data_IF_896954793928
#
_entry.id   IF_896954793928
#
_cell.length_a   1.000
_cell.length_b   1.000
_cell.length_c   1.000
_cell.angle_alpha   90.00
_cell.angle_beta   90.00
_cell.angle_gamma   90.00
#
_symmetry.space_group_name_H-M   'P 1'
#
loop_
_entity.id
_entity.type
_entity.pdbx_description
1 polymer ?
#
# COMPACT_ATOMS: atom_id res chain seq x y z
N UNK A 1 -49.45 60.55 5.13
CA UNK A 1 -49.02 58.82 4.97
C UNK A 1 -48.83 58.47 6.70
N UNK A 2 -49.68 57.16 6.69
CA UNK A 2 -50.26 56.72 7.85
C UNK A 2 -48.96 55.70 7.70
N UNK A 3 -48.30 55.77 8.66
CA UNK A 3 -47.05 54.69 9.19
C UNK A 3 -47.62 53.33 9.28
N UNK A 4 -48.11 52.86 8.56
CA UNK A 4 -47.43 51.48 9.05
C UNK A 4 -47.20 50.83 9.71
N UNK A 5 -46.23 50.96 11.03
CA UNK A 5 -46.11 49.91 12.15
C UNK A 5 -45.63 48.28 11.36
N UNK A 6 -45.17 47.89 10.78
CA UNK A 6 -45.37 46.25 10.86
C UNK A 6 -45.21 45.87 12.58
N UNK A 7 -46.42 45.53 13.15
CA UNK A 7 -45.99 44.62 14.29
C UNK A 7 -45.62 43.38 13.93
N UNK A 8 -44.12 43.39 14.97
CA UNK A 8 -43.54 42.01 15.54
C UNK A 8 -44.63 41.37 15.99
N UNK A 9 -45.44 40.11 15.45
CA UNK A 9 -46.71 39.89 15.85
C UNK A 9 -46.24 38.46 16.64
N UNK A 10 -46.01 38.89 17.91
CA UNK A 10 -46.03 37.77 18.98
C UNK A 10 -47.26 38.24 19.86
N UNK A 11 -48.03 37.74 20.23
CA UNK A 11 -49.20 37.45 21.12
C UNK A 11 -48.49 38.22 22.44
N UNK A 12 -49.04 39.31 23.03
CA UNK A 12 -49.26 40.48 23.67
C UNK A 12 -49.26 38.99 25.83
N UNK A 13 -49.31 38.19 25.53
CA UNK A 13 -49.96 36.95 26.78
C UNK A 13 -49.08 36.36 26.98
N UNK A 14 -48.54 36.22 25.56
CA UNK A 14 -47.36 34.97 25.62
C UNK A 14 -45.54 35.77 25.17
N UNK A 15 -44.89 35.55 26.31
CA UNK A 15 -43.31 35.68 26.76
C UNK A 15 -42.20 35.30 26.21
N UNK A 16 -41.51 35.13 25.80
CA UNK A 16 -40.92 34.01 25.33
C UNK A 16 -40.17 33.16 26.06
N UNK A 17 -39.95 33.57 27.50
CA UNK A 17 -39.81 32.68 28.50
C UNK A 17 -40.91 31.74 28.98
N UNK A 18 -42.09 31.89 28.33
CA UNK A 18 -43.36 30.77 28.66
C UNK A 18 -43.07 29.43 28.18
N UNK A 19 -42.95 28.54 29.02
CA UNK A 19 -43.13 26.78 28.31
C UNK A 19 -44.12 27.01 27.14
N UNK A 20 -44.95 27.90 26.97
CA UNK A 20 -46.05 27.72 25.87
C UNK A 20 -45.83 28.29 24.61
N UNK A 21 -44.90 29.22 24.53
CA UNK A 21 -43.94 30.18 23.56
C UNK A 21 -43.57 29.35 22.17
N UNK A 22 -42.23 27.90 22.53
CA UNK A 22 -41.95 27.32 21.64
C UNK A 22 -43.37 26.41 20.55
N UNK A 23 -44.51 25.95 21.02
CA UNK A 23 -45.00 25.73 21.06
C UNK A 23 -46.42 26.59 20.17
N UNK A 24 -46.60 27.02 20.82
CA UNK A 24 -47.98 28.72 19.72
C UNK A 24 -46.93 29.06 18.76
N UNK A 25 -45.77 29.05 18.77
CA UNK A 25 -45.21 29.89 17.54
C UNK A 25 -44.67 28.81 16.68
N UNK A 26 -44.86 27.59 17.12
CA UNK A 26 -44.79 26.47 16.27
C UNK A 26 -45.84 26.67 15.30
N UNK A 27 -47.04 26.59 15.97
CA UNK A 27 -48.18 25.88 15.46
C UNK A 27 -48.85 27.43 14.44
N UNK A 28 -48.68 28.44 15.06
CA UNK A 28 -48.92 29.68 14.35
C UNK A 28 -48.67 29.65 12.81
N UNK A 29 -46.97 29.61 13.18
CA UNK A 29 -45.90 29.14 11.72
C UNK A 29 -46.76 28.33 10.65
N UNK A 30 -47.22 27.97 10.98
CA UNK A 30 -48.08 26.27 10.39
C UNK A 30 -49.28 26.82 9.96
N UNK A 31 -49.81 28.04 10.31
CA UNK A 31 -51.22 28.69 10.03
C UNK A 31 -52.47 27.56 10.54
N UNK A 32 -51.84 26.44 11.40
CA UNK A 32 -52.84 25.65 12.60
C UNK A 32 -53.77 26.12 13.58
N UNK A 33 -53.14 27.35 14.26
CA UNK A 33 -54.09 28.38 15.47
C UNK A 33 -54.62 29.34 13.99
N UNK A 34 -55.71 29.86 14.81
CA UNK A 34 -56.54 30.72 14.60
C UNK A 34 -56.59 31.94 15.12
N UNK A 35 -55.70 32.91 15.45
CA UNK A 35 -55.68 33.35 16.83
C UNK A 35 -57.08 34.38 17.01
N UNK A 36 -57.49 34.26 18.63
CA UNK A 36 -58.66 34.91 18.62
C UNK A 36 -58.40 36.65 18.90
N UNK A 37 -59.77 37.02 18.32
CA UNK A 37 -60.02 38.66 17.78
C UNK A 37 -59.31 39.38 18.97
N UNK A 38 -57.97 39.68 18.58
CA UNK A 38 -56.83 40.70 19.32
C UNK A 38 -55.58 40.61 19.19
N UNK A 39 -54.97 41.08 20.17
CA UNK A 39 -53.05 41.22 20.07
C UNK A 39 -52.88 40.23 21.64
N UNK A 40 -54.21 39.36 21.79
CA UNK A 40 -53.91 38.40 22.51
C UNK A 40 -54.11 36.51 22.21
N UNK A 41 -53.14 35.76 22.68
CA UNK A 41 -53.66 34.48 22.31
C UNK A 41 -54.62 33.53 23.26
N UNK A 42 -54.94 34.23 24.31
CA UNK A 42 -55.97 33.90 25.07
C UNK A 42 -55.72 32.80 25.74
N UNK A 43 -54.46 32.14 26.00
CA UNK A 43 -54.15 30.52 26.48
C UNK A 43 -55.26 29.87 27.69
N UNK A 44 -55.43 30.89 28.68
CA UNK A 44 -56.59 30.91 30.01
C UNK A 44 -57.86 30.48 29.35
N UNK A 45 -58.13 30.93 28.54
CA UNK A 45 -59.78 31.34 28.34
C UNK A 45 -60.45 29.58 27.38
N UNK A 46 -61.74 28.87 27.88
CA UNK A 46 -62.40 28.02 27.46
C UNK A 46 -62.31 27.87 26.05
N UNK A 47 -62.20 26.73 26.04
CA UNK A 47 -62.32 26.32 24.29
C UNK A 47 -63.51 25.74 23.74
N UNK A 48 -64.43 26.14 23.11
CA UNK A 48 -65.86 25.41 22.55
C UNK A 48 -65.60 23.81 22.25
N UNK A 49 -66.25 23.03 22.23
CA UNK A 49 -65.72 21.59 21.15
C UNK A 49 -66.14 21.97 19.69
N UNK A 50 -66.12 23.11 19.20
CA UNK A 50 -66.88 23.27 17.36
C UNK A 50 -64.97 23.97 17.54
N UNK A 51 -64.02 24.77 18.08
CA UNK A 51 -63.39 25.44 17.86
C UNK A 51 -62.08 24.43 18.35
N UNK A 52 -62.16 23.21 19.12
CA UNK A 52 -61.56 22.16 19.37
C UNK A 52 -61.65 21.58 18.09
N UNK A 53 -62.71 20.84 17.55
CA UNK A 53 -62.87 20.11 16.39
C UNK A 53 -62.18 20.82 15.59
N UNK A 54 -62.50 21.77 14.93
CA UNK A 54 -62.00 22.88 13.83
C UNK A 54 -60.34 22.96 13.48
N UNK A 55 -59.46 23.11 14.78
CA UNK A 55 -58.18 22.67 15.21
C UNK A 55 -57.36 21.38 15.01
N UNK A 56 -58.52 20.82 15.37
CA UNK A 56 -58.04 19.38 14.98
C UNK A 56 -57.93 18.73 13.34
N UNK A 57 -59.41 19.33 13.13
CA UNK A 57 -59.57 18.78 11.34
C UNK A 57 -58.29 19.57 10.06
N UNK A 58 -58.36 20.99 10.83
CA UNK A 58 -56.56 21.21 10.16
C UNK A 58 -55.14 20.88 10.17
N UNK A 59 -55.76 20.64 11.55
CA UNK A 59 -53.84 19.66 12.13
C UNK A 59 -53.97 17.89 11.53
N UNK A 60 -55.16 17.77 11.32
CA UNK A 60 -55.12 16.21 10.03
C UNK A 60 -54.93 16.64 8.39
N UNK A 61 -55.88 17.87 7.99
CA UNK A 61 -55.60 18.24 6.90
C UNK A 61 -53.79 18.27 6.66
N UNK A 62 -52.98 19.23 7.53
CA UNK A 62 -52.10 19.49 7.40
C UNK A 62 -50.66 18.07 7.48
N UNK A 63 -51.49 17.07 7.95
CA UNK A 63 -50.79 16.10 8.54
C UNK A 63 -50.85 15.32 7.23
N UNK A 64 -51.96 15.61 6.52
CA UNK A 64 -52.22 14.65 5.04
C UNK A 64 -51.25 15.12 4.08
N UNK A 65 -51.65 16.34 3.66
CA UNK A 65 -50.94 16.96 2.68
C UNK A 65 -49.22 17.35 3.18
N UNK A 66 -49.04 16.75 4.11
CA UNK A 66 -47.14 16.95 4.34
C UNK A 66 -46.66 15.49 4.65
N UNK A 67 -47.47 14.03 4.74
CA UNK A 67 -47.35 12.74 4.63
C UNK A 67 -46.48 12.61 3.86
N UNK A 68 -46.19 12.74 2.38
CA UNK A 68 -45.42 12.84 1.63
C UNK A 68 -44.15 13.33 2.33
N UNK A 69 -44.12 14.28 2.35
CA UNK A 69 -42.48 14.66 2.92
C UNK A 69 -41.98 13.87 4.43
N UNK A 70 -42.82 13.70 5.42
CA UNK A 70 -42.49 13.18 6.16
C UNK A 70 -41.88 11.31 5.71
N UNK A 71 -42.33 11.06 4.70
CA UNK A 71 -42.21 9.54 4.62
C UNK A 71 -40.25 9.84 3.65
N UNK A 72 -40.60 11.13 2.42
CA UNK A 72 -39.36 11.03 2.00
C UNK A 72 -37.83 11.39 3.11
N UNK A 73 -38.48 11.82 3.75
CA UNK A 73 -37.85 12.70 5.16
C UNK A 73 -37.13 10.98 6.26
N UNK A 74 -38.14 10.33 6.20
CA UNK A 74 -37.76 8.98 6.76
C UNK A 74 -37.15 7.99 5.65
N UNK A 75 -37.11 7.94 4.32
CA UNK A 75 -36.84 7.27 3.55
C UNK A 75 -35.13 7.80 3.49
N UNK A 76 -34.91 9.23 3.33
CA UNK A 76 -33.81 9.37 3.28
C UNK A 76 -32.87 9.40 4.54
N UNK A 77 -33.36 9.57 5.88
CA UNK A 77 -32.80 8.78 7.00
C UNK A 77 -32.40 7.86 7.10
N UNK A 78 -32.79 6.14 6.45
CA UNK A 78 -32.97 5.33 6.32
C UNK A 78 -31.99 4.90 4.89
N UNK A 79 -31.43 5.96 4.25
CA UNK A 79 -30.74 5.53 3.23
C UNK A 79 -29.31 6.36 3.93
N UNK A 80 -29.41 7.55 4.74
CA UNK A 80 -27.94 7.68 5.08
C UNK A 80 -27.50 6.93 6.09
N UNK A 81 -28.21 5.70 6.87
CA UNK A 81 -28.16 5.15 8.10
C UNK A 81 -27.48 3.75 7.18
N UNK A 82 -28.13 2.81 6.38
CA UNK A 82 -27.58 2.11 5.59
C UNK A 82 -26.21 2.86 5.00
N UNK A 83 -26.37 3.70 4.52
CA UNK A 83 -24.75 4.24 3.63
C UNK A 83 -23.70 4.12 4.44
N UNK A 84 -24.32 4.66 5.80
CA UNK A 84 -22.67 4.83 6.50
C UNK A 84 -22.65 3.75 6.97
N UNK A 85 -23.62 2.75 7.23
CA UNK A 85 -22.93 1.46 7.23
C UNK A 85 -21.97 0.29 6.49
N UNK A 86 -22.93 0.88 5.66
CA UNK A 86 -22.18 0.14 3.99
C UNK A 86 -20.31 0.83 3.69
N UNK A 87 -20.37 1.90 4.36
CA UNK A 87 -19.13 2.75 4.34
C UNK A 87 -17.90 2.38 5.21
N UNK A 88 -18.80 1.79 6.75
CA UNK A 88 -17.92 1.40 7.49
C UNK A 88 -17.53 -0.25 7.24
N UNK A 89 -18.56 -0.69 6.94
CA UNK A 89 -17.81 -2.41 6.25
C UNK A 89 -16.96 -2.04 5.30
N UNK A 90 -17.08 -1.38 4.46
CA UNK A 90 -15.83 -0.66 3.00
C UNK A 90 -14.04 -0.33 3.88
N UNK A 91 -14.68 0.12 4.77
CA UNK A 91 -13.41 0.70 5.56
C UNK A 91 -12.92 -0.40 5.95
N UNK A 92 -13.56 -0.97 7.37
CA UNK A 92 -13.18 -2.42 7.38
C UNK A 92 -12.57 -3.53 6.87
N UNK A 93 -13.03 -3.70 5.56
CA UNK A 93 -12.41 -4.48 4.56
C UNK A 93 -11.19 -3.89 4.04
N UNK A 94 -11.15 -2.68 3.56
CA UNK A 94 -9.86 -1.88 3.41
C UNK A 94 -8.45 -2.17 3.96
N UNK A 95 -9.03 -2.21 5.55
CA UNK A 95 -8.12 -2.40 6.52
C UNK A 95 -7.43 -3.78 6.74
N UNK A 96 -8.36 -4.46 6.24
CA UNK A 96 -7.73 -5.99 6.45
C UNK A 96 -6.95 -6.22 5.20
N UNK A 97 -7.26 -5.70 3.87
CA UNK A 97 -6.43 -5.68 2.60
C UNK A 97 -5.63 -5.35 2.87
N UNK A 98 -5.00 -4.08 3.56
CA UNK A 98 -3.47 -3.48 3.74
C UNK A 98 -2.84 -4.20 4.58
N UNK A 99 -3.58 -4.43 5.88
CA UNK A 99 -2.56 -5.49 6.77
C UNK A 99 -2.37 -6.94 5.94
N UNK A 100 -3.28 -7.05 5.13
CA UNK A 100 -3.05 -8.68 4.00
C UNK A 100 -1.47 -8.34 3.69
N UNK A 101 -1.69 -6.98 2.77
CA UNK A 101 -0.67 -6.16 1.62
C UNK A 101 0.67 -6.18 2.24
N UNK A 102 0.77 -5.70 3.65
CA UNK A 102 1.91 -5.14 4.42
C UNK A 102 2.53 -6.67 4.71
N UNK A 103 1.58 -7.79 5.66
CA UNK A 103 2.25 -9.29 5.29
C UNK A 103 2.96 -9.91 4.12
N UNK A 104 2.22 -9.39 3.02
CA UNK A 104 2.70 -9.88 1.49
C UNK A 104 4.20 -9.90 1.49
N UNK A 105 3.94 -8.20 1.75
CA UNK A 105 5.32 -7.52 1.20
C UNK A 105 6.83 -7.58 1.99
N UNK A 106 6.27 -8.04 3.41
CA UNK A 106 7.54 -8.53 4.01
C UNK A 106 7.64 -10.32 3.81
N UNK A 107 6.81 -10.74 3.27
CA UNK A 107 7.43 -12.29 3.09
C UNK A 107 8.33 -12.39 1.88
N UNK A 108 7.56 -11.28 0.19
CA UNK A 108 8.85 -11.53 -0.79
C UNK A 108 9.98 -10.34 0.04
N UNK A 109 10.46 -9.56 0.92
CA UNK A 109 11.45 -9.14 1.76
C UNK A 109 12.10 -10.41 2.28
N UNK A 110 11.73 -10.66 3.23
CA UNK A 110 12.15 -12.49 3.40
C UNK A 110 13.01 -13.44 2.06
N UNK A 111 12.16 -13.62 1.59
CA UNK A 111 12.40 -14.40 -0.13
C UNK A 111 13.62 -13.79 -0.38
N UNK A 112 13.49 -12.56 -1.05
CA UNK A 112 14.98 -11.63 -1.39
C UNK A 112 16.02 -12.14 -0.78
N UNK A 113 16.32 -12.05 0.37
CA UNK A 113 17.05 -11.64 1.56
C UNK A 113 17.48 -13.21 1.58
N UNK A 114 16.72 -14.25 1.56
CA UNK A 114 17.02 -15.99 1.48
C UNK A 114 17.52 -16.22 0.03
N UNK A 115 16.97 -15.94 -1.11
CA UNK A 115 17.91 -15.83 -2.10
C UNK A 115 19.18 -15.00 -2.75
N UNK A 116 19.40 -13.85 -1.55
CA UNK A 116 20.64 -13.39 -1.62
C UNK A 116 21.53 -13.85 -1.09
N UNK A 117 21.40 -14.94 0.26
CA UNK A 117 22.25 -15.55 0.97
C UNK A 117 22.57 -16.78 0.34
N UNK A 118 21.47 -17.53 -0.33
CA UNK A 118 21.92 -18.55 -1.07
C UNK A 118 22.78 -18.63 -2.47
N UNK A 119 22.93 -17.40 -3.36
CA UNK A 119 23.20 -17.06 -4.14
C UNK A 119 25.05 -17.16 -3.94
N UNK A 120 24.84 -16.27 -2.54
CA UNK A 120 26.45 -15.84 -1.96
C UNK A 120 26.81 -17.61 -1.59
N UNK A 121 26.15 -18.26 -0.76
CA UNK A 121 26.81 -19.26 -0.50
C UNK A 121 27.26 -20.34 -1.93
N UNK A 122 26.11 -20.19 -2.44
CA UNK A 122 26.72 -21.19 -3.83
C UNK A 122 27.90 -20.64 -4.62
N UNK A 123 27.83 -19.33 -4.54
CA UNK A 123 29.06 -19.00 -5.17
C UNK A 123 30.26 -19.13 -4.31
N UNK A 124 30.62 -19.13 -3.01
CA UNK A 124 31.56 -19.23 -2.29
C UNK A 124 31.69 -21.05 -2.42
N UNK A 125 30.82 -21.79 -2.87
CA UNK A 125 31.01 -23.51 -3.06
C UNK A 125 31.59 -23.77 -3.67
N UNK A 126 31.17 -23.12 -5.00
CA UNK A 126 32.09 -23.35 -6.26
C UNK A 126 33.28 -22.63 -6.60
N UNK A 127 33.67 -21.03 -5.75
CA UNK A 127 35.43 -21.17 -5.84
C UNK A 127 35.98 -22.08 -4.76
N UNK A 128 35.20 -23.25 -3.75
CA UNK A 128 36.42 -23.82 -3.14
C UNK A 128 36.59 -24.94 -3.50
N UNK A 129 35.24 -25.78 -4.33
CA UNK A 129 35.03 -26.71 -4.92
C UNK A 129 35.79 -27.03 -6.34
N UNK A 130 36.13 -25.92 -7.00
CA UNK A 130 36.97 -26.21 -8.30
C UNK A 130 38.49 -26.81 -7.66
N UNK A 131 38.62 -28.09 -7.53
CA UNK A 131 39.90 -28.50 -7.08
C UNK A 131 41.07 -29.07 -8.20
N UNK A 132 40.85 -28.46 -9.37
CA UNK A 132 41.07 -28.38 -10.83
C UNK A 132 41.61 -27.12 -10.80
N UNK A 133 41.14 -25.78 -10.09
CA UNK A 133 42.18 -24.50 -9.92
C UNK A 133 43.38 -24.54 -8.87
N UNK A 134 43.37 -25.38 -7.88
CA UNK A 134 44.36 -25.58 -6.75
C UNK A 134 45.41 -26.09 -7.43
N UNK A 135 45.56 -27.17 -8.69
CA UNK A 135 46.13 -27.90 -8.78
C UNK A 135 47.25 -26.52 -10.07
N UNK A 136 46.64 -26.02 -10.56
CA UNK A 136 47.16 -25.02 -11.84
C UNK A 136 48.56 -24.65 -11.28
N UNK A 137 48.69 -24.18 -10.16
CA UNK A 137 50.45 -23.55 -9.48
C UNK A 137 50.99 -24.92 -9.58
N UNK A 138 51.09 -26.38 -9.06
CA UNK A 138 51.65 -27.17 -9.08
C UNK A 138 51.57 -27.35 -10.76
N UNK A 139 50.85 -27.69 -11.48
CA UNK A 139 51.14 -27.84 -13.04
C UNK A 139 52.49 -26.60 -13.77
N UNK A 140 51.83 -25.59 -13.18
CA UNK A 140 52.81 -24.78 -13.69
C UNK A 140 54.24 -24.66 -12.92
N UNK A 141 54.66 -25.45 -11.61
CA UNK A 141 55.89 -25.38 -11.49
C UNK A 141 56.33 -26.83 -12.02
N UNK A 142 55.31 -27.94 -12.74
CA UNK A 142 55.86 -29.01 -12.62
C UNK A 142 56.56 -28.97 -14.39
N UNK A 143 55.30 -27.82 -15.05
CA UNK A 143 56.21 -27.44 -16.21
C UNK A 143 57.37 -26.63 -16.15
N UNK A 144 57.74 -25.63 -15.24
CA UNK A 144 58.83 -24.99 -15.27
C UNK A 144 59.93 -26.43 -15.02
N UNK A 145 59.42 -27.04 -14.35
CA UNK A 145 61.05 -28.16 -14.01
C UNK A 145 61.04 -28.95 -15.32
N UNK A 146 59.85 -29.66 -16.07
CA UNK A 146 60.15 -29.87 -17.44
C UNK A 146 60.81 -29.31 -18.20
N UNK A 147 60.56 -28.46 -18.17
CA UNK A 147 61.29 -26.97 -19.80
C UNK A 147 62.76 -27.08 -18.54
N UNK A 148 63.08 -27.24 -17.78
CA UNK A 148 64.55 -26.95 -17.15
C UNK A 148 65.28 -27.75 -17.59
N UNK A 149 64.35 -29.11 -17.40
CA UNK A 149 65.13 -30.71 -17.55
C UNK A 149 65.37 -31.11 -18.69
N UNK A 150 64.46 -30.84 -19.94
CA UNK A 150 64.63 -30.79 -21.20
C UNK A 150 65.92 -29.28 -22.01
N UNK A 151 65.53 -28.39 -21.60
CA UNK A 151 66.70 -27.86 -21.91
C UNK A 151 68.29 -28.32 -21.57
N UNK A 152 68.10 -28.79 -19.98
CA UNK A 152 70.01 -29.16 -20.09
C UNK A 152 70.07 -30.38 -20.51
N UNK A 153 68.90 -31.33 -20.78
CA UNK A 153 68.95 -32.51 -21.91
C UNK A 153 69.79 -32.37 -22.87
N UNK A 154 69.24 -31.25 -23.73
CA UNK A 154 69.42 -30.82 -24.60
C UNK A 154 70.91 -30.09 -24.75
N UNK A 155 71.43 -29.33 -23.74
CA UNK A 155 72.90 -29.38 -23.97
C UNK A 155 73.63 -30.45 -23.45
N UNK A 156 73.22 -31.45 -23.08
CA UNK A 156 73.65 -32.52 -23.01
C UNK A 156 74.06 -33.24 -24.58
N UNK A 157 72.97 -33.59 -25.00
CA UNK A 157 73.16 -33.76 -26.25
C UNK A 157 73.78 -33.49 -27.40
N UNK A 158 73.61 -31.93 -27.12
CA UNK A 158 74.76 -31.37 -27.83
C UNK A 158 76.45 -31.29 -27.95
N UNK A 159 76.51 -31.54 -25.91
CA UNK A 159 77.85 -31.76 -26.10
C UNK A 159 78.30 -32.98 -25.95
N UNK A 160 77.46 -34.15 -26.72
CA UNK A 160 77.93 -35.30 -26.52
C UNK A 160 78.35 -35.54 -28.24
N UNK A 161 77.29 -34.71 -29.16
CA UNK A 161 77.58 -34.57 -30.30
C UNK A 161 78.31 -33.93 -30.63
N UNK A 162 78.90 -32.95 -30.27
CA UNK A 162 80.67 -32.50 -30.03
C UNK A 162 81.85 -33.37 -30.16
N UNK A 163 81.41 -34.10 -28.41
CA UNK A 163 82.74 -35.33 -28.64
C UNK A 163 82.95 -36.53 -29.73
N UNK A 164 81.50 -36.33 -30.56
CA UNK A 164 81.57 -37.61 -31.30
C UNK A 164 82.21 -37.55 -32.56
N UNK A 165 81.64 -35.91 -32.47
CA UNK A 165 82.22 -35.32 -34.26
C UNK A 165 83.84 -35.31 -34.20
N UNK A 166 84.89 -34.86 -32.40
CA UNK A 166 85.72 -34.62 -32.36
C UNK A 166 86.22 -35.97 -32.34
N UNK A 167 85.67 -36.94 -32.08
CA UNK A 167 86.57 -39.14 -32.05
C UNK A 167 86.38 -39.10 -33.54
N UNK A 168 85.36 -38.61 -33.95
CA UNK A 168 85.65 -38.73 -35.84
C UNK A 168 86.59 -38.37 -36.53
N UNK A 169 86.84 -36.92 -36.22
CA UNK A 169 88.22 -36.44 -36.76
C UNK A 169 88.97 -37.32 -36.12
N UNK A 170 89.33 -37.52 -35.09
CA UNK A 170 90.85 -38.09 -34.64
C UNK A 170 90.79 -39.25 -35.24
N UNK A 171 89.37 -40.42 -35.43
CA UNK A 171 89.59 -41.77 -36.19
C UNK A 171 90.41 -41.61 -37.56
N UNK A 172 89.48 -40.38 -38.62
CA UNK A 172 89.79 -40.05 -39.73
C UNK A 172 91.44 -39.69 -40.42
N UNK A 173 91.95 -38.98 -39.07
CA UNK A 173 93.45 -38.72 -39.22
C UNK A 173 94.43 -39.51 -39.13
N UNK A 174 94.07 -40.48 -37.93
CA UNK A 174 94.45 -41.82 -37.37
C UNK A 174 94.33 -42.74 -39.44
N UNK A 175 93.61 -42.81 -39.62
CA UNK A 175 93.49 -43.87 -40.70
C UNK A 175 94.28 -43.63 -41.87
N UNK A 176 94.25 -41.80 -41.82
CA UNK A 176 94.79 -41.08 -43.02
C UNK A 176 96.65 -41.33 -42.58
N UNK A 177 96.90 -41.31 -41.81
CA UNK A 177 98.38 -41.53 -41.28
C UNK A 177 98.81 -43.00 -41.28
N UNK A 178 97.79 -43.99 -41.52
CA UNK A 178 98.21 -45.30 -41.19
C UNK A 178 98.60 -46.22 -43.01
N UNK A 179 98.05 -45.23 -43.72
CA UNK A 179 97.64 -45.31 -45.25
C UNK A 179 99.53 -44.85 -45.84
N UNK A 180 99.94 -44.11 -45.15
CA UNK A 180 101.21 -43.11 -45.34
C UNK A 180 102.42 -43.98 -44.22
N UNK A 181 102.38 -45.36 -44.11
CA UNK A 181 103.52 -46.26 -43.91
C UNK A 181 103.41 -47.77 -44.97
#
# INVERSE_FOLDING_TARGET
MSVETQATNGFTDITPGSWAWPYVERLESLGLLEPFPGPEFAGEQSVTRYELAQSLYKMLEYMENNSGRVTARVELQNYVLHFSEQVADLQYRLSLLEAKSELQQLEIDQLRSQIAQSEQTRLSEIIVSDASLRELPRYDQRISELESAVSRLQQEVEAKSDQINKLYIVIALLGATSILK
#
